data_IF_673779074948
#
_entry.id   IF_673779074948
#
_cell.length_a   1.000
_cell.length_b   1.000
_cell.length_c   1.000
_cell.angle_alpha   90.00
_cell.angle_beta   90.00
_cell.angle_gamma   90.00
#
_symmetry.space_group_name_H-M   'P 1'
#
loop_
_entity.id
_entity.type
_entity.pdbx_description
1 polymer ?
#
# COMPACT_ATOMS: atom_id res chain seq x y z
N UNK A 1 -37.06 -12.68 65.38
CA UNK A 1 -35.86 -11.88 65.10
C UNK A 1 -34.41 -12.55 64.48
N UNK A 2 -33.87 -12.06 63.00
CA UNK A 2 -34.08 -11.66 62.38
C UNK A 2 -33.00 -12.40 60.88
N UNK A 3 -33.82 -13.12 59.75
CA UNK A 3 -32.88 -13.49 58.72
C UNK A 3 -31.97 -12.43 58.33
N UNK A 4 -30.71 -12.93 58.14
CA UNK A 4 -29.80 -11.94 56.95
C UNK A 4 -29.18 -13.14 56.21
N UNK A 5 -29.60 -13.64 54.78
CA UNK A 5 -28.86 -14.55 53.88
C UNK A 5 -27.97 -13.70 53.34
N UNK A 6 -26.44 -13.50 53.13
CA UNK A 6 -25.97 -12.75 51.97
C UNK A 6 -25.93 -13.31 51.06
N UNK A 7 -26.24 -12.11 50.38
CA UNK A 7 -26.78 -12.91 48.62
C UNK A 7 -25.30 -12.36 48.15
N UNK A 8 -24.08 -12.60 47.15
CA UNK A 8 -23.08 -12.25 46.66
C UNK A 8 -23.89 -12.25 45.29
N UNK A 9 -24.38 -11.05 45.29
CA UNK A 9 -23.99 -10.34 43.95
C UNK A 9 -22.62 -10.38 43.05
N UNK A 10 -22.57 -11.11 42.27
CA UNK A 10 -21.34 -10.86 41.08
C UNK A 10 -21.82 -10.31 40.33
N UNK A 11 -21.54 -8.69 40.04
CA UNK A 11 -21.40 -8.08 39.24
C UNK A 11 -20.65 -9.01 37.43
N UNK A 12 -21.35 -9.76 37.08
CA UNK A 12 -20.75 -9.79 35.59
C UNK A 12 -20.76 -8.49 34.71
N UNK A 13 -19.95 -7.53 35.04
CA UNK A 13 -19.74 -6.64 34.41
C UNK A 13 -19.20 -7.29 32.63
N UNK A 14 -20.34 -7.01 31.92
CA UNK A 14 -20.17 -7.54 30.40
C UNK A 14 -19.97 -6.36 30.05
N UNK A 15 -18.52 -6.45 29.81
CA UNK A 15 -17.70 -5.08 28.89
C UNK A 15 -18.68 -5.49 27.20
N UNK A 16 -19.23 -4.91 27.14
CA UNK A 16 -19.62 -4.64 25.68
C UNK A 16 -18.52 -3.91 24.91
N UNK A 17 -18.04 -4.12 24.38
CA UNK A 17 -16.83 -4.22 23.46
C UNK A 17 -17.94 -3.28 22.57
N UNK A 18 -18.28 -2.34 22.37
CA UNK A 18 -18.82 -1.01 21.09
C UNK A 18 -17.51 -0.79 20.89
N UNK A 19 -17.60 -1.41 19.20
CA UNK A 19 -16.65 -1.47 18.21
C UNK A 19 -17.01 0.12 17.80
N UNK A 20 -16.21 0.92 18.64
CA UNK A 20 -15.74 2.18 18.40
C UNK A 20 -15.02 1.54 17.32
N UNK A 21 -14.99 2.15 16.40
CA UNK A 21 -13.76 1.99 15.04
C UNK A 21 -13.04 3.30 15.55
N UNK A 22 -11.82 2.60 15.78
CA UNK A 22 -10.09 2.81 16.35
C UNK A 22 -10.01 3.52 14.89
N UNK A 23 -10.38 4.89 14.29
CA UNK A 23 -9.67 5.45 13.29
C UNK A 23 -8.00 5.27 13.26
N UNK A 24 -7.63 4.25 11.90
CA UNK A 24 -6.22 4.21 12.37
C UNK A 24 -4.97 5.67 12.43
N UNK A 25 -4.34 5.35 13.40
CA UNK A 25 -3.26 6.54 13.99
C UNK A 25 -2.84 6.97 12.04
N UNK A 26 -2.97 8.70 12.08
CA UNK A 26 -2.12 9.04 10.66
C UNK A 26 -1.17 9.24 10.98
N UNK A 27 -0.26 8.96 9.73
CA UNK A 27 1.66 8.82 9.83
C UNK A 27 1.94 10.69 9.42
N UNK A 28 0.87 11.11 8.86
CA UNK A 28 1.41 12.43 8.73
C UNK A 28 0.17 13.39 10.00
N UNK A 29 1.01 13.62 10.98
CA UNK A 29 -0.23 14.23 11.95
C UNK A 29 0.07 15.74 11.84
N UNK A 30 0.91 16.07 10.66
CA UNK A 30 0.87 17.92 11.19
C UNK A 30 1.37 18.15 9.45
N UNK A 31 0.48 19.50 9.11
CA UNK A 31 0.80 19.97 7.94
C UNK A 31 2.00 20.51 7.76
N UNK A 32 2.57 19.70 6.81
CA UNK A 32 4.07 19.97 6.11
C UNK A 32 4.00 21.27 5.53
N UNK A 33 5.23 22.06 5.52
CA UNK A 33 5.36 23.41 4.54
C UNK A 33 6.12 22.60 3.56
N UNK A 34 5.20 22.68 1.99
CA UNK A 34 5.83 22.56 0.46
C UNK A 34 5.08 23.36 0.45
N UNK A 35 6.11 24.66 -0.33
CA UNK A 35 5.78 26.28 -1.08
C UNK A 35 4.99 25.69 -2.55
N UNK A 36 5.55 24.32 -3.03
CA UNK A 36 5.16 24.08 -4.33
C UNK A 36 4.19 22.82 -4.35
N UNK A 37 3.65 22.74 -3.16
CA UNK A 37 2.27 21.38 -2.67
C UNK A 37 1.25 22.25 -3.01
N UNK A 38 -0.06 21.93 -3.80
CA UNK A 38 -1.32 21.93 -3.55
C UNK A 38 -1.67 21.38 -2.21
N UNK A 39 -2.54 22.38 -1.30
CA UNK A 39 -3.33 22.09 -0.10
C UNK A 39 -4.80 22.02 -0.88
N UNK A 40 -5.82 20.96 -0.52
CA UNK A 40 -7.23 20.79 -0.75
C UNK A 40 -8.05 21.66 0.33
N UNK A 41 -8.15 22.88 0.31
CA UNK A 41 -8.57 23.68 1.59
C UNK A 41 -9.30 24.40 0.89
N UNK A 42 -10.48 24.91 1.61
CA UNK A 42 -11.78 25.94 1.26
C UNK A 42 -11.65 27.32 1.16
N UNK A 43 -10.39 27.58 1.19
CA UNK A 43 -10.01 28.98 0.28
C UNK A 43 -9.01 28.67 -0.72
N UNK A 44 -8.74 27.58 -1.25
CA UNK A 44 -8.15 27.08 -1.95
C UNK A 44 -9.16 26.76 -3.23
N UNK A 45 -10.30 25.99 -2.72
CA UNK A 45 -10.89 25.12 -3.62
C UNK A 45 -12.67 25.05 -3.11
N UNK A 46 -13.69 24.62 -3.98
CA UNK A 46 -14.71 24.55 -3.46
C UNK A 46 -15.23 23.41 -2.71
N UNK A 47 -14.40 23.12 -1.95
CA UNK A 47 -14.57 21.57 -0.84
C UNK A 47 -15.14 22.29 0.55
N UNK A 48 -15.71 21.01 1.12
CA UNK A 48 -16.43 20.80 1.92
C UNK A 48 -15.65 20.19 3.25
N UNK A 49 -15.44 18.93 2.75
CA UNK A 49 -15.00 17.94 3.95
C UNK A 49 -15.96 17.79 4.95
N UNK A 50 -16.89 17.54 4.61
CA UNK A 50 -18.25 17.74 6.04
C UNK A 50 -18.38 15.82 6.05
N UNK A 51 -18.51 15.48 5.12
CA UNK A 51 -18.93 13.93 4.71
C UNK A 51 -20.38 13.96 3.90
N UNK A 52 -21.08 15.13 3.80
CA UNK A 52 -22.43 15.34 2.90
C UNK A 52 -22.36 15.83 1.72
N UNK A 53 -21.56 16.84 1.46
CA UNK A 53 -21.33 17.70 0.13
C UNK A 53 -21.15 16.93 -0.46
N UNK A 54 -21.18 16.90 -1.77
CA UNK A 54 -20.07 15.98 -2.91
C UNK A 54 -19.38 16.84 -3.44
N UNK A 55 -17.62 16.67 -2.87
CA UNK A 55 -16.40 17.30 -3.10
C UNK A 55 -15.91 16.44 -4.65
N UNK A 56 -16.71 15.94 -5.34
CA UNK A 56 -15.47 15.02 -6.31
C UNK A 56 -15.20 16.47 -7.47
N UNK A 57 -15.84 17.56 -7.38
CA UNK A 57 -15.37 18.55 -8.78
C UNK A 57 -14.54 19.07 -7.81
N UNK A 58 -14.02 19.70 -6.40
CA UNK A 58 -13.32 20.11 -6.10
C UNK A 58 -12.10 19.48 -5.90
N UNK A 59 -12.21 17.94 -5.56
CA UNK A 59 -10.60 17.40 -6.00
C UNK A 59 -10.34 16.86 -7.01
N UNK A 60 -11.48 17.04 -8.18
CA UNK A 60 -10.57 16.53 -9.58
C UNK A 60 -10.17 18.33 -9.62
N UNK A 61 -10.70 19.28 -9.88
CA UNK A 61 -9.87 20.57 -9.68
C UNK A 61 -8.56 20.70 -9.16
N UNK A 62 -8.50 20.52 -7.96
CA UNK A 62 -7.48 20.05 -6.76
C UNK A 62 -6.31 19.33 -7.73
N UNK A 63 -6.28 18.05 -7.94
CA UNK A 63 -5.22 16.99 -8.45
C UNK A 63 -5.01 18.19 -10.43
N UNK A 64 -5.78 18.01 -10.61
CA UNK A 64 -5.94 19.11 -12.10
C UNK A 64 -4.45 20.38 -11.41
N UNK A 65 -5.19 20.91 -11.12
CA UNK A 65 -4.08 22.46 -10.89
C UNK A 65 -2.55 21.58 -10.41
N UNK A 66 -2.73 20.72 -9.48
CA UNK A 66 -1.33 20.00 -8.83
C UNK A 66 -0.47 20.10 -10.24
N UNK A 67 -0.91 19.07 -11.70
CA UNK A 67 -0.10 18.56 -12.80
C UNK A 67 0.86 17.77 -12.69
N UNK A 68 1.55 17.41 -11.36
CA UNK A 68 2.62 17.21 -11.17
C UNK A 68 2.90 17.03 -10.09
N UNK A 69 3.77 16.69 -9.03
CA UNK A 69 3.84 16.56 -7.90
C UNK A 69 2.84 16.19 -6.43
N UNK A 70 2.54 16.91 -5.36
CA UNK A 70 2.14 16.59 -4.32
C UNK A 70 0.46 17.27 -4.29
N UNK A 71 -0.53 17.00 -3.68
CA UNK A 71 -1.42 16.94 -3.19
C UNK A 71 -1.67 17.08 -2.25
N UNK A 72 -1.94 17.86 -0.76
CA UNK A 72 -2.29 17.54 0.36
C UNK A 72 -3.22 17.56 0.72
N UNK A 73 -4.09 16.89 1.97
CA UNK A 73 -5.60 16.60 1.97
C UNK A 73 -5.53 16.85 3.34
N UNK A 74 -5.86 17.56 4.19
CA UNK A 74 -6.51 17.45 5.26
C UNK A 74 -7.49 16.94 5.93
N UNK A 75 -7.28 16.59 7.10
CA UNK A 75 -8.48 15.92 7.85
C UNK A 75 -9.44 16.42 7.35
N UNK A 76 -10.43 15.45 7.33
CA UNK A 76 -11.71 15.41 6.94
C UNK A 76 -12.76 14.06 6.19
N UNK A 77 -14.10 14.61 6.18
CA UNK A 77 -14.47 13.19 4.95
C UNK A 77 -15.37 14.07 4.00
N UNK A 78 -14.75 13.32 2.59
CA UNK A 78 -14.82 14.01 1.77
C UNK A 78 -15.64 13.12 0.98
N UNK A 79 -16.91 13.44 0.44
CA UNK A 79 -17.90 12.30 0.04
C UNK A 79 -17.69 12.76 -1.49
N UNK A 80 -17.52 11.70 -2.45
CA UNK A 80 -17.41 11.12 -3.76
C UNK A 80 -18.85 10.88 -4.40
N UNK A 81 -19.05 11.02 -5.80
CA UNK A 81 -20.38 10.88 -6.05
C UNK A 81 -20.29 10.15 -7.71
N UNK A 82 -18.86 10.13 -7.95
CA UNK A 82 -18.20 9.85 -9.39
C UNK A 82 -16.89 9.92 -9.50
N UNK A 83 -16.38 9.17 -10.15
CA UNK A 83 -14.71 8.80 -10.49
C UNK A 83 -13.70 10.02 -10.61
N UNK A 84 -12.64 10.09 -9.45
CA UNK A 84 -11.43 11.21 -9.42
C UNK A 84 -10.62 10.80 -9.93
N UNK A 85 -9.74 11.27 -11.30
CA UNK A 85 -8.88 11.05 -12.07
C UNK A 85 -7.15 11.32 -11.40
N UNK A 86 -6.22 10.51 -11.17
CA UNK A 86 -5.19 10.61 -10.47
C UNK A 86 -3.62 10.53 -11.95
N UNK A 87 -3.54 12.02 -12.16
CA UNK A 87 -2.86 12.30 -13.22
C UNK A 87 -1.21 11.86 -12.89
N UNK A 88 -0.64 10.97 -14.08
CA UNK A 88 0.77 10.48 -13.67
C UNK A 88 1.78 11.64 -12.88
N UNK A 89 2.55 11.43 -11.72
CA UNK A 89 3.13 12.19 -11.17
C UNK A 89 2.65 12.56 -10.10
N UNK A 90 0.81 12.52 -9.94
CA UNK A 90 0.65 13.04 -8.62
C UNK A 90 0.07 12.32 -7.73
N UNK A 91 0.93 12.85 -6.24
CA UNK A 91 0.89 11.77 -5.50
C UNK A 91 -0.51 12.87 -4.19
N UNK A 92 -1.48 12.43 -3.44
CA UNK A 92 -2.34 12.38 -2.75
C UNK A 92 -1.65 12.15 -1.39
N UNK A 93 -1.90 13.06 -0.42
CA UNK A 93 -0.76 12.29 0.78
C UNK A 93 -1.64 13.39 1.60
N UNK A 94 -2.69 12.78 3.16
CA UNK A 94 -3.57 12.72 4.02
C UNK A 94 -2.70 13.82 4.96
N UNK A 95 -2.91 14.35 5.50
CA UNK A 95 -2.89 15.00 6.97
C UNK A 95 -3.19 15.36 8.08
N UNK A 96 -3.04 14.80 9.15
CA UNK A 96 -3.78 15.77 10.61
C UNK A 96 -4.10 14.80 11.76
N UNK A 97 -4.61 15.00 12.74
CA UNK A 97 -4.54 14.04 13.41
C UNK A 97 -5.03 12.62 13.75
N UNK A 98 -6.62 13.29 12.60
CA UNK A 98 -7.05 11.49 11.93
C UNK A 98 -6.63 11.50 10.52
N UNK A 99 -6.87 10.57 10.26
CA UNK A 99 -6.59 10.65 8.42
C UNK A 99 -7.40 10.92 7.91
N UNK A 100 -7.61 11.82 6.66
CA UNK A 100 -8.67 12.15 5.92
C UNK A 100 -9.21 10.76 5.19
N UNK A 101 -10.16 10.82 5.21
CA UNK A 101 -11.60 9.99 4.66
C UNK A 101 -12.49 10.19 3.40
N UNK A 102 -12.38 9.46 2.43
CA UNK A 102 -13.03 9.19 1.06
C UNK A 102 -14.01 8.72 1.11
N UNK A 103 -15.11 8.96 1.16
CA UNK A 103 -16.39 8.36 1.33
C UNK A 103 -17.68 8.41 0.01
N UNK A 104 -18.06 7.03 -0.60
CA UNK A 104 -18.83 6.79 -1.52
C UNK A 104 -20.00 6.30 -0.35
N UNK A 105 -21.08 7.11 -0.84
CA UNK A 105 -22.09 6.84 0.06
C UNK A 105 -23.07 5.75 -0.50
N UNK A 106 -23.97 5.48 0.89
CA UNK A 106 -24.81 4.41 0.48
C UNK A 106 -25.80 4.62 -0.84
N UNK A 107 -25.88 3.52 -1.81
CA UNK A 107 -27.29 3.49 -3.22
C UNK A 107 -26.50 4.14 -3.95
N UNK A 108 -24.63 5.11 -3.80
CA UNK A 108 -24.78 6.05 -4.88
C UNK A 108 -25.20 5.63 -6.22
N UNK A 109 -26.20 6.75 -6.34
CA UNK A 109 -25.91 6.43 -7.92
C UNK A 109 -25.46 5.76 -9.27
N UNK A 110 -25.66 4.70 -9.97
CA UNK A 110 -24.43 4.40 -11.13
C UNK A 110 -23.54 3.30 -10.16
N UNK A 111 -23.39 3.13 -9.09
CA UNK A 111 -22.37 2.02 -8.76
C UNK A 111 -23.19 1.01 -8.05
N UNK A 112 -24.91 0.62 -8.64
CA UNK A 112 -25.39 -1.09 -8.64
C UNK A 112 -25.18 -1.70 -9.56
N UNK A 113 -24.13 -1.69 -10.95
CA UNK A 113 -24.45 -2.34 -11.72
C UNK A 113 -23.52 -3.79 -11.87
N UNK A 114 -23.36 -4.61 -12.38
CA UNK A 114 -22.69 -5.72 -12.66
C UNK A 114 -20.76 -5.22 -13.04
N UNK A 115 -20.58 -3.55 -14.06
CA UNK A 115 -19.30 -3.20 -14.39
C UNK A 115 -18.69 -2.62 -13.20
N UNK A 116 -17.04 -2.89 -12.91
CA UNK A 116 -16.43 -2.11 -12.12
C UNK A 116 -16.76 -0.82 -12.42
N UNK A 117 -16.68 0.17 -11.17
CA UNK A 117 -16.93 1.49 -11.16
C UNK A 117 -15.68 2.25 -10.28
N UNK A 118 -15.09 3.28 -10.49
CA UNK A 118 -13.88 3.34 -9.32
C UNK A 118 -14.41 4.51 -9.02
N UNK A 119 -14.31 5.03 -7.47
CA UNK A 119 -13.76 5.96 -6.54
C UNK A 119 -12.82 7.07 -7.30
N UNK A 120 -11.68 6.59 -7.07
CA UNK A 120 -10.39 6.88 -7.79
C UNK A 120 -9.91 6.00 -9.15
N UNK A 121 -9.32 6.75 -10.27
CA UNK A 121 -8.93 5.85 -11.21
C UNK A 121 -7.53 6.79 -11.14
N UNK A 122 -6.14 5.59 -11.27
CA UNK A 122 -4.99 6.11 -11.54
C UNK A 122 -5.04 6.30 -13.43
N UNK A 123 -4.49 7.32 -13.95
CA UNK A 123 -4.96 7.42 -15.13
C UNK A 123 -3.66 7.40 -15.81
N UNK A 124 -2.98 6.93 -17.40
CA UNK A 124 -1.93 6.88 -17.89
C UNK A 124 -1.87 8.62 -18.85
N UNK A 125 -3.22 9.36 -18.45
CA UNK A 125 -2.84 10.70 -19.00
C UNK A 125 -4.68 11.25 -19.27
N UNK A 126 -4.23 12.68 -19.66
CA UNK A 126 -5.55 13.11 -19.90
C UNK A 126 -6.32 13.07 -21.26
N UNK A 127 -6.05 11.93 -21.97
CA UNK A 127 -6.66 11.52 -23.31
C UNK A 127 -5.87 12.46 -24.18
N UNK A 128 -6.07 12.03 -25.68
CA UNK A 128 -5.28 12.61 -26.80
C UNK A 128 -5.91 13.94 -27.29
N UNK A 129 -6.89 14.15 -27.12
CA UNK A 129 -7.76 14.98 -27.69
C UNK A 129 -9.15 15.74 -26.08
N UNK A 130 -8.99 17.07 -26.40
CA UNK A 130 -9.75 17.63 -25.37
C UNK A 130 -10.98 17.37 -25.32
N UNK A 131 -11.55 16.50 -24.18
CA UNK A 131 -12.75 16.16 -23.91
C UNK A 131 -13.03 14.51 -23.59
N UNK A 132 -12.27 13.83 -24.49
CA UNK A 132 -12.25 12.60 -24.87
C UNK A 132 -11.81 12.04 -22.68
N UNK A 133 -12.09 10.42 -22.83
CA UNK A 133 -11.89 9.63 -21.60
C UNK A 133 -10.45 9.89 -21.14
N UNK A 134 -9.99 9.94 -20.12
CA UNK A 134 -8.59 9.51 -19.91
C UNK A 134 -8.13 8.37 -20.48
N UNK A 135 -7.06 8.06 -20.38
CA UNK A 135 -6.37 6.72 -20.61
C UNK A 135 -6.09 5.72 -19.46
N UNK A 136 -5.95 4.80 -19.78
CA UNK A 136 -6.03 3.59 -18.47
C UNK A 136 -4.69 3.92 -18.57
N UNK A 137 -4.08 3.57 -17.06
CA UNK A 137 -2.43 3.48 -16.98
C UNK A 137 -1.79 2.03 -17.70
N UNK A 138 -0.27 2.47 -17.89
CA UNK A 138 0.63 1.94 -19.04
C UNK A 138 1.93 1.75 -17.96
N UNK A 139 2.70 0.74 -19.09
CA UNK A 139 4.17 0.78 -18.34
C UNK A 139 5.15 2.39 -17.97
N UNK A 140 4.42 3.71 -18.60
CA UNK A 140 4.74 4.88 -18.43
C UNK A 140 4.16 5.38 -17.48
N UNK A 141 3.19 4.85 -16.86
CA UNK A 141 2.68 5.54 -15.59
C UNK A 141 3.67 5.41 -14.41
N UNK A 142 3.96 6.44 -14.19
CA UNK A 142 4.94 6.78 -12.64
C UNK A 142 4.30 7.41 -12.12
N UNK A 143 5.45 7.19 -10.87
CA UNK A 143 5.86 8.59 -9.59
C UNK A 143 4.06 8.83 -8.56
N UNK A 144 3.03 8.56 -9.68
CA UNK A 144 1.79 8.28 -8.41
C UNK A 144 1.31 7.97 -7.67
N UNK A 145 1.33 8.50 -6.44
CA UNK A 145 0.90 7.76 -5.55
C UNK A 145 -0.39 7.70 -4.23
N UNK A 146 -0.51 7.53 -3.43
CA UNK A 146 -1.74 8.21 -2.21
C UNK A 146 -1.56 7.49 -0.98
N UNK A 147 -1.39 8.11 0.28
CA UNK A 147 -0.81 7.66 1.07
C UNK A 147 -1.66 8.56 2.25
N UNK A 148 -1.47 7.60 3.40
CA UNK A 148 -2.16 8.46 4.61
C UNK A 148 -3.70 8.98 4.72
N UNK A 149 -4.50 8.26 3.96
CA UNK A 149 -5.73 8.27 3.31
C UNK A 149 -6.55 7.13 3.55
N UNK A 150 -7.94 7.01 3.95
CA UNK A 150 -8.90 6.30 4.12
C UNK A 150 -10.03 6.13 3.23
N UNK A 151 -10.67 5.06 3.09
CA UNK A 151 -11.20 4.66 2.03
C UNK A 151 -12.76 4.40 2.36
N UNK A 152 -13.73 4.79 2.14
CA UNK A 152 -15.16 3.95 2.51
C UNK A 152 -16.36 4.30 1.47
N UNK A 153 -16.33 2.83 1.64
CA UNK A 153 -18.01 2.59 0.59
C UNK A 153 -19.27 1.89 1.38
N UNK A 154 -20.21 2.75 1.18
CA UNK A 154 -21.40 2.46 2.24
C UNK A 154 -22.26 0.81 1.56
N UNK A 155 -23.45 0.47 1.77
CA UNK A 155 -23.74 -0.75 1.46
C UNK A 155 -24.58 0.20 -0.04
N UNK A 156 -24.76 -1.54 -0.58
CA UNK A 156 -25.88 -0.95 -1.85
C UNK A 156 -24.94 -0.92 -3.15
N UNK A 157 -23.18 -0.44 -2.99
CA UNK A 157 -22.57 -0.24 -4.29
C UNK A 157 -21.88 -1.21 -4.69
N UNK A 158 -22.32 -2.54 -5.41
CA UNK A 158 -21.85 -3.79 -5.56
C UNK A 158 -21.00 -3.71 -6.75
N UNK A 159 -20.97 -2.57 -7.76
CA UNK A 159 -19.71 -2.26 -8.80
C UNK A 159 -18.61 -1.37 -8.39
N UNK A 160 -19.02 -0.82 -7.02
CA UNK A 160 -17.70 0.17 -6.35
C UNK A 160 -16.57 -0.02 -5.88
N UNK A 161 -15.29 0.03 -6.63
CA UNK A 161 -14.08 -0.63 -6.65
C UNK A 161 -13.43 1.08 -5.96
N UNK A 162 -12.66 0.94 -4.98
CA UNK A 162 -11.95 2.12 -4.04
C UNK A 162 -11.04 2.25 -5.08
N UNK A 163 -9.81 1.76 -5.88
CA UNK A 163 -9.11 2.68 -6.29
C UNK A 163 -9.03 1.51 -7.48
N UNK A 164 -8.40 1.97 -8.47
CA UNK A 164 -8.27 1.72 -10.08
C UNK A 164 -6.85 1.68 -9.76
N UNK A 165 -5.76 1.16 -9.68
CA UNK A 165 -4.33 0.89 -9.46
C UNK A 165 -3.61 0.66 -10.44
N UNK A 166 -3.93 0.46 -11.81
CA UNK A 166 -2.96 0.41 -13.11
C UNK A 166 -1.92 1.21 -13.37
N UNK A 167 -0.68 0.95 -13.08
CA UNK A 167 0.21 1.86 -12.90
C UNK A 167 1.68 1.23 -12.84
N UNK A 168 3.17 1.85 -13.07
CA UNK A 168 4.11 1.56 -13.36
C UNK A 168 4.78 1.72 -11.91
N UNK A 169 6.22 1.89 -11.99
CA UNK A 169 7.51 2.13 -11.15
C UNK A 169 7.56 3.08 -10.48
N UNK A 170 7.32 3.39 -9.40
CA UNK A 170 7.68 4.39 -8.55
C UNK A 170 6.22 4.69 -7.84
N UNK A 171 5.13 4.13 -7.97
CA UNK A 171 3.66 4.65 -7.44
C UNK A 171 3.52 3.73 -6.58
N UNK A 172 2.82 3.79 -5.45
CA UNK A 172 2.49 2.83 -4.20
C UNK A 172 1.13 3.47 -3.60
N UNK A 173 0.30 2.56 -3.02
CA UNK A 173 -0.63 2.71 -1.71
C UNK A 173 -0.12 2.76 -0.79
N UNK A 174 -0.31 3.59 0.53
CA UNK A 174 0.05 3.36 1.98
C UNK A 174 -0.54 4.07 2.66
N UNK A 175 -0.46 3.12 4.07
CA UNK A 175 -1.34 3.48 5.26
C UNK A 175 -2.53 4.10 4.95
N UNK A 176 -3.24 3.17 4.79
CA UNK A 176 -4.64 3.05 4.06
C UNK A 176 -5.96 2.15 5.11
N UNK A 177 -7.06 2.42 5.71
CA UNK A 177 -7.88 1.56 5.60
C UNK A 177 -8.96 1.59 4.55
N UNK A 178 -9.57 0.60 4.45
CA UNK A 178 -10.55 0.06 3.68
C UNK A 178 -12.11 -0.36 4.09
N UNK A 179 -12.91 0.85 4.05
CA UNK A 179 -13.87 0.06 4.74
C UNK A 179 -15.35 -0.01 3.75
N UNK A 180 -15.61 -1.71 3.16
CA UNK A 180 -15.80 -1.64 1.81
C UNK A 180 -17.10 -2.06 1.94
N UNK A 181 -18.14 -2.23 3.16
CA UNK A 181 -19.53 -2.46 2.77
C UNK A 181 -20.00 -3.43 1.94
N UNK A 182 -20.59 -3.56 0.91
CA UNK A 182 -20.92 -4.27 -0.64
C UNK A 182 -19.87 -3.95 -1.71
N UNK A 183 -18.84 -3.59 -1.33
CA UNK A 183 -18.19 -3.21 -2.73
C UNK A 183 -17.92 -4.38 -3.49
N UNK A 184 -16.98 -4.16 -4.48
CA UNK A 184 -16.47 -5.38 -5.56
C UNK A 184 -15.29 -5.32 -5.01
N UNK A 185 -14.36 -4.12 -4.75
CA UNK A 185 -13.19 -4.84 -4.24
C UNK A 185 -12.60 -3.43 -3.40
N UNK A 186 -11.52 -3.45 -2.76
CA UNK A 186 -10.96 -2.13 -2.00
C UNK A 186 -9.87 -1.75 -3.27
N UNK A 187 -9.18 -2.52 -4.06
CA UNK A 187 -8.53 -2.28 -5.24
C UNK A 187 -8.65 -2.95 -6.58
N UNK A 188 -8.64 -2.40 -7.66
CA UNK A 188 -8.61 -3.27 -8.48
C UNK A 188 -7.47 -2.96 -9.45
N UNK A 189 -6.32 -4.11 -10.04
CA UNK A 189 -5.85 -4.03 -10.77
C UNK A 189 -4.21 -3.13 -10.32
N UNK A 190 -3.46 -4.05 -9.78
CA UNK A 190 -2.44 -3.10 -8.66
C UNK A 190 -1.14 -3.08 -9.58
N UNK A 191 -0.07 -2.18 -9.48
CA UNK A 191 1.22 -1.93 -9.56
C UNK A 191 1.72 -1.11 -8.68
N UNK A 192 3.20 -1.12 -8.36
CA UNK A 192 4.29 -1.88 -8.25
C UNK A 192 4.29 -2.37 -6.34
N UNK A 193 3.86 -1.81 -5.76
CA UNK A 193 3.83 -1.85 -4.78
C UNK A 193 2.75 -1.16 -3.49
N UNK A 194 1.95 -2.23 -2.78
CA UNK A 194 1.00 -1.75 -1.81
C UNK A 194 1.48 -2.29 -0.62
N UNK A 195 1.40 -1.02 0.64
CA UNK A 195 2.29 -0.89 2.01
C UNK A 195 1.00 -0.85 3.17
N UNK A 196 1.17 -1.78 3.90
CA UNK A 196 0.19 -1.19 5.27
C UNK A 196 -1.26 -0.66 5.07
N UNK A 197 -1.69 -1.92 4.32
CA UNK A 197 -2.93 -1.48 4.05
C UNK A 197 -3.99 -2.61 4.55
N UNK A 198 -5.55 -2.27 5.51
CA UNK A 198 -6.28 -2.88 5.85
C UNK A 198 -7.81 -2.75 5.32
N UNK A 199 -8.09 -4.12 5.10
CA UNK A 199 -9.46 -4.51 4.17
C UNK A 199 -10.13 -4.75 5.01
N UNK A 200 -11.44 -3.97 5.55
CA UNK A 200 -12.45 -4.57 5.97
C UNK A 200 -14.07 -4.79 5.02
N UNK A 201 -14.17 -5.96 5.14
CA UNK A 201 -15.44 -6.42 4.15
C UNK A 201 -15.37 -6.51 2.28
N UNK A 202 -16.32 -5.90 1.92
CA UNK A 202 -16.57 -5.84 0.00
C UNK A 202 -16.51 -7.64 -0.35
N UNK A 203 -16.73 -8.00 -1.73
CA UNK A 203 -16.18 -9.17 -2.05
C UNK A 203 -14.84 -9.46 -2.10
N UNK A 204 -13.70 -8.73 -2.32
CA UNK A 204 -12.59 -8.70 -2.57
C UNK A 204 -11.69 -7.92 -1.49
N UNK A 205 -10.68 -7.80 -0.85
CA UNK A 205 -9.43 -6.84 -0.51
C UNK A 205 -9.05 -6.56 -1.99
N UNK A 206 -8.07 -7.03 -2.72
CA UNK A 206 -7.64 -6.77 -4.13
C UNK A 206 -7.88 -7.63 -5.07
N UNK A 207 -8.48 -7.23 -6.06
CA UNK A 207 -8.49 -8.40 -7.35
C UNK A 207 -7.77 -7.67 -8.71
N UNK A 208 -6.68 -8.08 -9.01
CA UNK A 208 -5.54 -8.11 -9.92
C UNK A 208 -5.03 -8.79 -11.49
N UNK A 209 -5.12 -8.23 -12.38
CA UNK A 209 -4.30 -8.93 -13.27
C UNK A 209 -3.01 -8.66 -13.32
N UNK A 210 -1.69 -8.73 -14.12
CA UNK A 210 -0.82 -8.33 -14.53
C UNK A 210 -0.63 -7.08 -14.63
N UNK A 211 0.46 -6.53 -13.81
CA UNK A 211 1.11 -5.10 -13.81
C UNK A 211 1.16 -4.37 -14.84
N UNK A 212 0.85 -3.37 -14.98
CA UNK A 212 0.97 -2.67 -16.59
C UNK A 212 2.27 -2.86 -17.43
N UNK A 213 3.71 -3.00 -16.85
CA UNK A 213 4.59 -3.32 -17.22
C UNK A 213 4.60 -5.09 -17.27
N UNK A 214 3.98 -6.04 -16.43
CA UNK A 214 3.61 -7.03 -16.61
C UNK A 214 5.01 -8.07 -15.74
N UNK A 215 5.43 -6.83 -14.29
CA UNK A 215 6.31 -7.27 -13.20
C UNK A 215 5.52 -7.87 -12.21
N UNK A 216 6.07 -8.42 -11.32
CA UNK A 216 5.84 -8.82 -9.75
C UNK A 216 5.69 -7.57 -8.92
N UNK A 217 4.63 -8.13 -8.09
CA UNK A 217 3.86 -6.50 -7.66
C UNK A 217 3.97 -7.09 -5.80
N UNK A 218 4.21 -6.26 -4.80
CA UNK A 218 4.79 -6.64 -3.56
C UNK A 218 3.27 -5.51 -3.24
N UNK A 219 2.90 -6.76 -2.38
CA UNK A 219 1.80 -6.65 -0.99
C UNK A 219 2.86 -7.04 0.07
N UNK A 220 2.78 -6.17 1.13
CA UNK A 220 3.36 -6.05 2.63
C UNK A 220 2.96 -5.43 3.58
N UNK A 221 2.60 -6.09 5.11
CA UNK A 221 2.31 -5.42 5.72
C UNK A 221 0.64 -5.38 5.78
N UNK A 222 -0.29 -5.77 5.54
CA UNK A 222 -1.45 -5.23 4.35
C UNK A 222 -2.69 -6.81 5.41
N UNK A 223 -3.38 -6.22 5.90
CA UNK A 223 -4.71 -7.02 6.53
C UNK A 223 -5.90 -7.45 5.75
N UNK A 224 -6.74 -8.24 5.85
CA UNK A 224 -7.50 -8.55 4.84
C UNK A 224 -8.99 -9.46 5.82
N UNK A 225 -9.77 -8.40 6.13
CA UNK A 225 -10.95 -9.15 6.94
C UNK A 225 -11.99 -9.33 6.66
N UNK A 226 -12.64 -10.17 6.53
CA UNK A 226 -14.36 -10.17 6.56
C UNK A 226 -14.94 -9.77 5.07
N UNK A 227 -14.15 -10.17 3.79
CA UNK A 227 -14.40 -10.50 2.01
C UNK A 227 -15.18 -11.37 2.12
N UNK A 228 -16.20 -11.59 1.15
CA UNK A 228 -17.18 -12.32 1.05
C UNK A 228 -17.10 -13.12 0.08
N UNK A 229 -15.84 -13.35 -0.58
CA UNK A 229 -15.34 -13.90 -1.76
C UNK A 229 -14.10 -14.65 -1.65
N UNK A 230 -12.94 -13.84 -1.77
CA UNK A 230 -11.43 -13.98 -1.22
C UNK A 230 -10.96 -12.78 -0.83
N UNK A 231 -9.99 -12.94 -0.20
CA UNK A 231 -8.95 -11.94 0.21
C UNK A 231 -8.77 -11.13 -0.76
N UNK A 232 -7.62 -12.05 -1.40
CA UNK A 232 -6.96 -11.30 -2.85
C UNK A 232 -7.86 -12.52 -4.17
N UNK A 233 -8.38 -11.98 -5.32
CA UNK A 233 -8.38 -12.46 -6.83
C UNK A 233 -6.91 -11.87 -7.54
N UNK A 234 -6.41 -12.85 -8.05
CA UNK A 234 -5.55 -13.03 -8.90
C UNK A 234 -5.60 -13.55 -10.65
N UNK A 235 -5.41 -12.38 -11.47
CA UNK A 235 -5.38 -13.21 -12.60
C UNK A 235 -4.27 -13.06 -13.31
N UNK A 236 -3.11 -13.87 -13.08
CA UNK A 236 -1.90 -13.71 -13.79
C UNK A 236 -1.19 -12.41 -12.84
N UNK A 237 -1.16 -11.79 -11.52
CA UNK A 237 -0.75 -11.13 -11.02
C UNK A 237 0.90 -10.83 -11.05
N UNK A 238 1.56 -12.01 -10.92
CA UNK A 238 2.67 -12.28 -9.88
C UNK A 238 3.13 -11.30 -8.57
N UNK A 239 2.21 -12.25 -7.56
CA UNK A 239 2.65 -11.40 -6.17
C UNK A 239 3.42 -12.09 -5.52
N UNK A 240 4.56 -11.13 -4.90
CA UNK A 240 4.95 -11.18 -3.46
C UNK A 240 4.31 -10.79 -2.51
N UNK A 241 3.74 -11.32 -1.20
CA UNK A 241 2.67 -11.16 -0.24
C UNK A 241 3.40 -11.56 0.86
N UNK A 242 4.11 -10.59 1.53
CA UNK A 242 5.02 -10.23 2.97
C UNK A 242 4.06 -9.60 4.07
N UNK A 243 4.32 -10.61 4.96
CA UNK A 243 3.73 -10.89 6.43
C UNK A 243 2.05 -10.31 6.47
N UNK A 244 1.51 -11.11 5.74
CA UNK A 244 -0.04 -10.46 5.77
C UNK A 244 -0.69 -10.73 6.33
N UNK A 245 -2.04 -10.49 7.29
CA UNK A 245 -3.19 -11.00 7.90
C UNK A 245 -4.10 -10.81 7.49
N UNK A 246 -4.58 -12.28 7.01
CA UNK A 246 -6.29 -12.60 6.31
C UNK A 246 -7.02 -13.35 7.25
N UNK A 247 -8.16 -12.73 7.45
CA UNK A 247 -8.84 -13.85 8.58
C UNK A 247 -10.24 -13.31 8.21
N UNK A 248 -11.20 -14.89 8.68
CA UNK A 248 -12.45 -14.51 8.29
C UNK A 248 -13.19 -14.48 7.04
N UNK A 249 -12.49 -14.85 6.23
CA UNK A 249 -12.81 -15.12 4.50
C UNK A 249 -13.03 -16.40 4.14
N UNK A 250 -13.70 -16.83 2.82
CA UNK A 250 -13.90 -18.02 2.49
C UNK A 250 -12.43 -18.56 1.73
N UNK A 251 -11.48 -17.98 0.90
CA UNK A 251 -10.18 -18.47 0.47
C UNK A 251 -9.49 -17.01 0.51
N UNK A 252 -8.07 -16.70 1.37
CA UNK A 252 -7.48 -16.09 1.10
C UNK A 252 -6.96 -15.83 -0.02
N UNK A 253 -6.28 -16.66 -1.34
CA UNK A 253 -5.67 -16.08 -2.49
C UNK A 253 -6.70 -17.37 -3.42
N UNK A 254 -7.41 -16.74 -4.58
CA UNK A 254 -8.14 -17.68 -5.41
C UNK A 254 -7.46 -17.32 -7.13
N UNK A 255 -6.24 -17.72 -7.57
CA UNK A 255 -5.61 -17.57 -9.14
C UNK A 255 -6.77 -17.91 -9.91
N UNK A 256 -6.90 -17.23 -11.36
CA UNK A 256 -7.74 -17.60 -12.05
C UNK A 256 -8.26 -19.05 -13.32
N UNK A 257 -8.78 -19.47 -13.01
CA UNK A 257 -9.07 -20.37 -14.25
C UNK A 257 -8.30 -20.59 -15.23
N UNK A 258 -7.19 -21.36 -16.01
CA UNK A 258 -6.64 -21.76 -17.17
C UNK A 258 -5.26 -20.93 -17.33
N UNK A 259 -5.01 -19.77 -16.18
CA UNK A 259 -4.05 -18.99 -16.45
C UNK A 259 -2.68 -19.47 -15.53
N UNK A 260 -1.31 -19.31 -15.87
CA UNK A 260 -0.68 -19.54 -14.57
C UNK A 260 0.08 -18.26 -14.16
N UNK A 261 0.25 -18.35 -12.46
CA UNK A 261 0.27 -17.38 -12.08
C UNK A 261 1.69 -17.37 -11.08
N UNK A 262 2.46 -16.44 -10.32
CA UNK A 262 3.35 -16.09 -9.18
C UNK A 262 3.43 -16.16 -8.44
N UNK A 263 3.02 -17.09 -7.12
CA UNK A 263 2.38 -16.44 -6.16
C UNK A 263 3.58 -16.96 -4.57
N UNK A 264 4.39 -15.68 -3.98
CA UNK A 264 5.14 -16.17 -3.37
C UNK A 264 4.41 -15.37 -1.83
N UNK A 265 3.90 -16.03 -0.98
CA UNK A 265 3.69 -15.60 0.65
C UNK A 265 4.87 -15.82 1.75
N UNK A 266 4.71 -15.09 2.64
CA UNK A 266 5.69 -15.55 3.33
C UNK A 266 5.06 -14.49 4.42
N UNK A 267 5.56 -15.43 5.97
CA UNK A 267 5.63 -14.34 7.17
C UNK A 267 3.95 -14.33 7.94
N UNK A 268 3.17 -14.52 6.90
CA UNK A 268 1.58 -14.84 6.89
C UNK A 268 1.15 -15.58 8.21
N UNK A 269 -0.12 -14.55 8.74
CA UNK A 269 -1.02 -15.47 9.42
C UNK A 269 -2.88 -15.22 8.93
N UNK A 270 -2.81 -16.50 8.69
CA UNK A 270 -4.28 -17.05 8.31
C UNK A 270 -5.13 -17.88 9.10
N UNK A 271 -6.53 -17.17 9.11
CA UNK A 271 -7.52 -17.34 10.63
C UNK A 271 -9.01 -17.57 10.15
N UNK A 272 -9.51 -18.69 10.54
CA UNK A 272 -11.13 -18.91 10.00
C UNK A 272 -11.44 -18.78 8.54
N UNK A 273 -10.39 -19.43 8.44
CA UNK A 273 -10.59 -19.40 6.11
C UNK A 273 -11.46 -21.03 6.19
N UNK A 274 -13.01 -20.44 5.56
CA UNK A 274 -13.60 -21.76 5.53
C UNK A 274 -13.85 -22.22 4.49
N UNK A 275 -13.32 -21.70 3.51
CA UNK A 275 -13.13 -22.71 2.42
C UNK A 275 -11.48 -22.88 2.02
N UNK A 276 -11.32 -23.54 0.86
CA UNK A 276 -9.76 -23.53 0.62
C UNK A 276 -9.19 -22.16 0.85
N UNK A 277 -7.98 -21.92 1.88
CA UNK A 277 -7.05 -20.96 1.85
C UNK A 277 -6.29 -20.70 0.21
N UNK A 278 -5.87 -21.69 -0.75
CA UNK A 278 -5.47 -21.37 -1.71
C UNK A 278 -6.17 -22.06 -2.80
N UNK A 279 -6.94 -21.64 -3.73
CA UNK A 279 -7.27 -21.96 -5.36
C UNK A 279 -6.51 -21.57 -6.39
N UNK A 280 -5.70 -22.73 -6.93
CA UNK A 280 -4.48 -22.82 -7.68
C UNK A 280 -5.82 -23.11 -9.24
N UNK A 281 -4.94 -22.59 -10.16
CA UNK A 281 -5.74 -22.75 -11.61
C UNK A 281 -4.04 -22.99 -12.23
N UNK A 282 -4.66 -23.74 -13.76
CA UNK A 282 -3.45 -23.82 -14.49
C UNK A 282 -2.24 -24.68 -14.21
N UNK A 283 -2.72 -26.04 -12.72
CA UNK A 283 -2.21 -26.62 -11.98
C UNK A 283 -0.71 -27.39 -12.64
N UNK A 284 -0.68 -27.23 -14.33
CA UNK A 284 -0.07 -28.33 -14.85
C UNK A 284 1.00 -27.26 -16.02
N UNK A 285 0.45 -26.38 -15.57
CA UNK A 285 1.36 -24.90 -16.53
C UNK A 285 3.21 -25.25 -15.43
N UNK A 286 3.98 -25.14 -16.36
CA UNK A 286 5.21 -24.57 -16.52
C UNK A 286 5.60 -23.49 -15.59
N UNK A 287 4.59 -22.37 -16.00
CA UNK A 287 4.84 -21.05 -15.33
C UNK A 287 4.13 -20.89 -13.94
N UNK A 288 3.51 -22.02 -13.61
CA UNK A 288 2.29 -21.53 -12.34
C UNK A 288 3.49 -21.99 -11.14
N UNK A 289 3.55 -21.28 -10.56
CA UNK A 289 4.17 -20.79 -9.61
C UNK A 289 3.86 -20.28 -7.98
N UNK A 290 2.96 -21.49 -7.20
CA UNK A 290 2.35 -20.82 -5.51
C UNK A 290 3.75 -21.68 -4.67
N UNK A 291 4.07 -20.65 -3.95
CA UNK A 291 4.99 -20.78 -2.58
C UNK A 291 4.51 -20.18 -1.35
N UNK A 292 4.90 -20.86 -0.16
CA UNK A 292 4.23 -20.56 0.86
C UNK A 292 5.61 -20.81 1.59
N UNK A 293 5.83 -19.62 2.49
CA UNK A 293 7.02 -19.79 3.27
C UNK A 293 6.81 -19.04 4.97
N UNK A 294 7.03 -20.26 5.98
CA UNK A 294 6.60 -19.69 7.58
C UNK A 294 4.92 -18.94 7.51
N UNK A 295 4.20 -19.77 6.56
CA UNK A 295 2.36 -19.46 7.13
C UNK A 295 1.81 -20.22 8.31
N UNK A 296 1.39 -19.56 9.24
CA UNK A 296 0.71 -19.71 10.43
C UNK A 296 -1.19 -19.69 10.24
N UNK A 297 -1.59 -21.01 10.49
CA UNK A 297 -2.91 -21.16 10.21
C UNK A 297 -3.53 -21.78 11.07
N UNK A 298 -4.90 -21.33 11.24
CA UNK A 298 -5.95 -21.21 12.65
C UNK A 298 -7.13 -21.51 12.08
N UNK A 299 -8.02 -22.77 12.17
CA UNK A 299 -9.21 -23.39 11.90
C UNK A 299 -9.12 -23.06 10.05
N UNK A 300 -7.98 -23.46 9.45
CA UNK A 300 -7.93 -23.44 8.10
C UNK A 300 -7.85 -24.84 7.52
N UNK A 301 -9.33 -25.47 7.77
CA UNK A 301 -9.36 -27.21 7.27
C UNK A 301 -8.96 -27.59 5.92
N UNK A 302 -8.86 -26.71 4.69
CA UNK A 302 -7.94 -27.27 3.55
C UNK A 302 -7.09 -25.65 2.96
N UNK A 303 -5.69 -26.44 3.00
CA UNK A 303 -4.93 -25.49 2.42
C UNK A 303 -4.66 -25.03 1.41
N UNK A 304 -4.95 -26.15 0.18
CA UNK A 304 -5.03 -25.59 -0.98
C UNK A 304 -5.65 -27.16 -1.60
N UNK A 305 -6.74 -26.39 -2.63
CA UNK A 305 -7.33 -27.01 -3.72
C UNK A 305 -6.70 -26.15 -5.37
N UNK A 306 -7.00 -27.65 -5.92
CA UNK A 306 -6.47 -27.88 -7.60
C UNK A 306 -7.72 -27.66 -8.72
N UNK A 307 -8.27 -26.39 -9.46
CA UNK A 307 -8.79 -26.19 -10.13
C UNK A 307 -9.11 -27.25 -10.92
N UNK A 308 -8.70 -28.09 -11.77
CA UNK A 308 -8.15 -28.63 -12.86
C UNK A 308 -8.55 -30.23 -12.50
N UNK A 309 -7.51 -30.39 -11.39
CA UNK A 309 -8.23 -32.29 -10.73
C UNK A 309 -8.90 -32.10 -9.53
N UNK A 310 -9.17 -31.24 -9.18
CA UNK A 310 -10.46 -31.21 -8.28
C UNK A 310 -9.57 -31.80 -6.77
N UNK A 311 -8.23 -31.86 -6.84
CA UNK A 311 -7.18 -32.54 -5.95
C UNK A 311 -7.14 -31.33 -4.42
N UNK A 312 -7.60 -31.34 -3.19
CA UNK A 312 -7.29 -31.03 -1.92
C UNK A 312 -5.87 -31.61 -1.36
N UNK A 313 -5.52 -30.50 -0.89
CA UNK A 313 -4.40 -30.70 0.78
C UNK A 313 -5.15 -30.22 1.99
N UNK A 314 -5.48 -30.82 2.69
CA UNK A 314 -5.99 -30.59 3.70
C UNK A 314 -4.74 -29.73 5.25
N UNK A 315 -5.44 -28.98 5.97
CA UNK A 315 -4.42 -28.36 6.72
C UNK A 315 -4.40 -29.36 7.97
N UNK A 316 -3.11 -28.83 8.64
CA UNK A 316 -2.92 -30.19 9.98
C UNK A 316 -3.43 -29.64 11.12
N UNK A 317 -4.49 -30.15 11.63
CA UNK A 317 -4.96 -30.23 12.94
C UNK A 317 -5.67 -28.50 12.68
N UNK A 318 -6.48 -28.11 14.15
CA UNK A 318 -6.81 -27.27 14.01
C UNK A 318 -5.88 -25.96 14.20
N UNK A 319 -4.46 -25.93 14.44
CA UNK A 319 -3.41 -24.99 14.47
C UNK A 319 -2.14 -25.49 14.49
N UNK A 320 -1.96 -24.71 12.76
CA UNK A 320 -0.18 -25.76 12.47
C UNK A 320 -0.21 -24.15 11.63
N UNK A 321 1.86 -24.57 11.66
CA UNK A 321 2.21 -23.71 10.62
C UNK A 321 3.18 -24.05 9.19
N UNK A 322 2.49 -23.71 8.03
CA UNK A 322 3.41 -24.40 7.00
C UNK A 322 4.74 -23.83 6.78
N UNK A 323 5.62 -24.70 7.53
CA UNK A 323 7.23 -24.22 7.23
C UNK A 323 7.46 -23.68 5.70
N UNK A 324 7.06 -25.01 4.59
CA UNK A 324 6.73 -24.65 3.56
C UNK A 324 5.96 -25.25 2.40
N UNK A 325 5.67 -24.79 1.56
CA UNK A 325 4.99 -25.16 0.42
C UNK A 325 5.26 -24.62 -0.95
N UNK A 326 5.42 -25.28 -1.63
CA UNK A 326 5.51 -25.38 -3.11
C UNK A 326 4.44 -26.13 -4.21
N UNK A 327 4.24 -25.43 -5.37
CA UNK A 327 3.50 -26.10 -6.47
C UNK A 327 3.73 -25.41 -7.79
N UNK A 328 4.82 -25.95 -8.99
CA UNK A 328 4.91 -25.45 -10.18
C UNK A 328 6.11 -26.54 -10.54
N UNK A 329 7.04 -25.89 -11.23
CA UNK A 329 8.04 -26.10 -11.78
C UNK A 329 9.37 -26.69 -11.03
N UNK A 330 9.72 -28.47 -10.11
CA UNK A 330 10.90 -28.18 -9.90
C UNK A 330 11.98 -28.98 -10.76
N UNK A 331 13.33 -28.66 -9.93
CA UNK A 331 14.36 -28.87 -10.80
C UNK A 331 15.48 -29.39 -9.69
N UNK A 332 15.41 -30.48 -9.01
CA UNK A 332 16.13 -31.10 -7.83
C UNK A 332 17.89 -31.43 -8.44
N UNK A 333 17.81 -30.60 -9.34
CA UNK A 333 19.46 -30.08 -9.53
C UNK A 333 19.64 -30.27 -11.36
N UNK A 334 21.14 -29.64 -11.53
CA UNK A 334 21.02 -29.16 -13.56
C UNK A 334 20.85 -30.33 -13.86
N UNK A 335 21.14 -31.92 -14.06
CA UNK A 335 20.74 -32.97 -14.84
C UNK A 335 19.32 -33.84 -14.36
N UNK A 336 18.64 -33.29 -12.96
CA UNK A 336 16.88 -33.50 -13.04
C UNK A 336 16.23 -33.60 -14.10
N UNK A 337 15.50 -34.72 -13.47
CA UNK A 337 13.83 -34.39 -14.63
C UNK A 337 13.35 -33.04 -14.42
N UNK A 338 13.03 -32.56 -14.79
CA UNK A 338 12.02 -31.55 -14.31
C UNK A 338 10.51 -31.52 -14.28
N UNK A 339 9.77 -31.90 -13.12
CA UNK A 339 8.59 -32.31 -13.00
C UNK A 339 7.69 -31.43 -12.42
N UNK A 340 6.75 -31.11 -12.57
CA UNK A 340 5.25 -30.56 -11.97
C UNK A 340 4.99 -31.14 -10.60
N UNK A 341 5.46 -30.53 -9.66
CA UNK A 341 4.73 -31.10 -8.76
C UNK A 341 4.42 -30.28 -7.08
N UNK A 342 3.89 -30.65 -6.18
CA UNK A 342 3.53 -29.99 -5.13
C UNK A 342 4.15 -30.97 -3.70
N UNK A 343 4.57 -30.14 -3.07
CA UNK A 343 5.61 -30.35 -1.92
C UNK A 343 5.26 -29.64 -0.65
N UNK A 344 5.12 -30.23 0.87
CA UNK A 344 4.47 -29.48 1.54
C UNK A 344 5.14 -29.81 2.89
N UNK A 345 5.83 -28.78 3.79
CA UNK A 345 6.11 -29.02 5.17
C UNK A 345 5.24 -28.42 6.25
N UNK A 346 4.58 -29.27 6.72
CA UNK A 346 4.06 -28.35 8.13
C UNK A 346 3.70 -28.77 9.23
N UNK A 347 3.62 -28.56 10.44
CA UNK A 347 4.05 -29.17 11.64
C UNK A 347 2.14 -28.67 12.42
N UNK A 348 1.59 -29.49 13.33
CA UNK A 348 0.92 -28.88 14.31
C UNK A 348 1.62 -28.14 15.11
N UNK A 349 1.11 -26.87 16.01
CA UNK A 349 1.25 -26.08 16.69
C UNK A 349 0.35 -25.85 17.90
N UNK A 350 0.03 -25.69 19.21
CA UNK A 350 -0.78 -25.22 19.91
C UNK A 350 -1.13 -23.81 20.28
N UNK A 351 -0.76 -23.17 20.04
CA UNK A 351 -0.74 -21.64 19.62
C UNK A 351 -0.26 -21.04 18.57
N UNK A 352 -0.99 -19.93 17.96
CA UNK A 352 -0.19 -19.51 16.89
C UNK A 352 0.67 -18.29 17.30
N UNK A 353 2.05 -18.85 16.24
CA UNK A 353 3.10 -17.94 16.59
C UNK A 353 3.04 -16.13 16.82
N UNK A 354 3.62 -15.41 17.36
CA UNK A 354 3.32 -14.24 17.06
C UNK A 354 3.55 -13.47 15.66
N UNK A 355 2.91 -12.09 15.56
CA UNK A 355 2.91 -12.00 14.05
C UNK A 355 4.11 -11.35 13.85
N UNK A 356 5.07 -11.47 12.73
CA UNK A 356 6.35 -11.22 12.14
C UNK A 356 5.96 -9.74 12.25
N UNK A 357 7.36 -9.01 12.85
CA UNK A 357 7.36 -7.31 13.02
C UNK A 357 7.71 -6.80 11.69
N UNK A 358 7.02 -5.84 11.45
CA UNK A 358 7.89 -4.99 10.15
C UNK A 358 9.14 -4.70 9.82
N UNK A 359 9.67 -4.88 9.43
CA UNK A 359 10.93 -4.41 8.83
C UNK A 359 11.64 -3.24 8.34
N UNK A 360 10.69 -2.73 8.16
CA UNK A 360 10.05 -0.74 7.47
C UNK A 360 10.57 -0.11 8.31
N UNK A 361 11.57 0.65 8.85
CA UNK A 361 11.83 1.49 9.72
C UNK A 361 10.65 2.63 10.06
N UNK A 362 9.99 2.94 11.23
CA UNK A 362 9.35 4.12 11.16
C UNK A 362 9.99 5.73 10.99
N UNK A 363 9.22 5.96 10.37
CA UNK A 363 9.70 7.61 10.33
C UNK A 363 9.78 8.15 11.88
N UNK A 364 10.65 9.16 12.12
CA UNK A 364 10.65 10.16 12.88
C UNK A 364 9.56 10.56 13.02
N UNK A 365 8.59 11.28 14.11
CA UNK A 365 7.87 12.23 14.17
C UNK A 365 7.79 13.25 13.39
N UNK A 366 6.37 13.74 12.55
CA UNK A 366 6.67 14.57 11.78
C UNK A 366 6.87 15.57 12.46
N UNK A 367 6.37 16.06 13.61
CA UNK A 367 6.33 17.50 14.32
C UNK A 367 7.93 18.01 14.31
N UNK A 368 9.22 16.81 14.43
CA UNK A 368 10.24 16.85 14.46
C UNK A 368 11.00 16.94 13.49
N UNK A 369 10.64 17.08 12.63
CA UNK A 369 10.87 17.09 10.91
C UNK A 369 11.27 18.59 11.21
N UNK A 370 12.55 18.80 10.48
CA UNK A 370 13.08 20.08 10.33
C UNK A 370 13.35 20.78 8.73
N UNK A 371 12.52 21.21 8.37
CA UNK A 371 12.12 21.97 7.20
C UNK A 371 13.51 22.41 6.50
N UNK A 372 14.30 22.23 5.60
CA UNK A 372 16.05 22.29 5.04
C UNK A 372 16.14 23.69 4.78
N UNK A 373 15.00 24.41 4.10
CA UNK A 373 14.60 25.67 3.75
C UNK A 373 14.76 26.89 4.66
N UNK A 374 14.32 26.79 6.17
CA UNK A 374 14.53 27.48 7.41
C UNK A 374 15.97 27.56 7.06
N UNK A 375 16.67 26.75 6.96
CA UNK A 375 18.25 26.67 7.32
C UNK A 375 19.30 27.06 6.38
N UNK A 376 18.81 27.77 5.48
CA UNK A 376 18.98 28.33 3.89
C UNK A 376 19.20 27.69 2.97
N UNK A 377 19.05 26.18 2.44
CA UNK A 377 19.01 25.44 1.79
C UNK A 377 17.61 25.86 0.51
N UNK A 378 18.18 26.36 -0.29
CA UNK A 378 17.45 27.50 -1.96
C UNK A 378 16.82 26.41 -2.66
N UNK A 379 17.21 24.65 -3.18
CA UNK A 379 16.50 23.86 -3.55
C UNK A 379 15.57 24.52 -5.01
N UNK A 380 16.32 26.04 -5.57
CA UNK A 380 16.18 26.28 -6.74
C UNK A 380 16.33 25.87 -8.06
N UNK A 381 17.49 24.62 -8.06
CA UNK A 381 17.67 24.33 -9.17
C UNK A 381 19.19 25.16 -9.54
N UNK A 382 19.42 26.20 -9.24
CA UNK A 382 20.63 26.96 -9.65
C UNK A 382 21.74 26.86 -8.77
N UNK A 383 21.07 27.47 -7.07
CA UNK A 383 22.00 27.48 -6.51
C UNK A 383 23.00 25.96 -5.83
N UNK A 384 24.05 26.11 -5.35
CA UNK A 384 24.70 25.21 -5.02
C UNK A 384 24.33 25.19 -3.50
N UNK A 385 23.49 24.25 -2.88
CA UNK A 385 23.01 23.55 -1.68
C UNK A 385 24.20 22.72 -1.03
N UNK A 386 25.16 22.63 -1.60
CA UNK A 386 26.34 21.58 -1.42
C UNK A 386 26.60 21.82 0.74
N UNK A 387 26.88 23.25 0.88
CA UNK A 387 27.56 23.63 1.88
C UNK A 387 26.18 23.89 3.45
N UNK A 388 25.39 24.05 2.58
CA UNK A 388 23.84 24.29 3.78
C UNK A 388 23.57 22.99 3.62
N UNK A 389 23.61 21.94 2.84
CA UNK A 389 22.70 20.58 3.22
C UNK A 389 23.73 20.01 3.81
N UNK A 390 25.37 20.01 4.12
CA UNK A 390 26.09 19.38 5.24
C UNK A 390 26.38 19.67 6.54
N UNK A 391 25.77 21.26 6.32
CA UNK A 391 25.44 21.96 7.81
C UNK A 391 24.01 21.87 8.34
N UNK A 392 23.14 21.58 7.61
CA UNK A 392 21.62 20.77 8.10
C UNK A 392 21.87 19.58 8.31
N UNK A 393 22.37 18.69 7.82
CA UNK A 393 22.83 17.21 7.97
C UNK A 393 24.04 17.07 9.53
N UNK A 394 24.48 18.13 9.58
CA UNK A 394 25.54 17.17 10.76
C UNK A 394 24.70 18.31 11.83
N UNK A 395 23.94 19.54 11.78
CA UNK A 395 23.04 19.98 13.36
C UNK A 395 21.85 18.88 13.44
N UNK A 396 21.06 18.40 12.47
CA UNK A 396 19.70 17.66 12.36
C UNK A 396 19.32 16.81 12.10
N UNK A 397 18.61 15.88 13.07
CA UNK A 397 18.46 14.27 12.83
C UNK A 397 17.11 13.87 11.91
N UNK A 398 16.31 14.58 11.66
CA UNK A 398 15.41 14.08 10.72
C UNK A 398 15.15 15.80 10.02
N UNK A 399 15.33 15.50 8.46
CA UNK A 399 15.36 16.50 7.23
C UNK A 399 14.27 16.55 6.66
N UNK A 400 13.33 17.39 6.28
CA UNK A 400 12.08 17.97 5.56
C UNK A 400 12.93 18.21 4.40
N UNK A 401 12.95 17.78 3.25
CA UNK A 401 13.36 18.34 1.84
C UNK A 401 11.49 18.60 0.95
N UNK A 402 11.41 19.74 0.88
CA UNK A 402 10.13 20.28 0.18
C UNK A 402 10.06 19.58 -1.33
N UNK A 403 9.31 19.82 -1.85
CA UNK A 403 9.56 20.21 -3.46
C UNK A 403 10.80 20.60 -3.97
N UNK A 404 11.71 19.95 -4.87
CA UNK A 404 12.88 21.28 -5.28
C UNK A 404 13.75 20.34 -5.84
N UNK A 405 14.83 21.23 -6.30
CA UNK A 405 16.04 20.93 -6.98
C UNK A 405 16.99 21.20 -6.18
N UNK A 406 18.04 20.54 -5.59
CA UNK A 406 18.93 20.97 -4.39
C UNK A 406 20.06 20.16 -5.63
N UNK A 407 21.01 21.15 -6.04
CA UNK A 407 22.01 21.21 -6.31
C UNK A 407 23.31 20.76 -5.69
N UNK A 408 24.33 19.77 -6.19
CA UNK A 408 25.34 19.56 -5.00
C UNK A 408 26.36 19.23 -6.12
N UNK A 409 27.61 19.91 -5.57
CA UNK A 409 29.09 19.45 -5.87
C UNK A 409 29.66 18.99 -5.18
N UNK A 410 29.44 18.08 -4.61
CA UNK A 410 30.40 17.34 -3.10
C UNK A 410 29.66 16.06 -2.16
N UNK A 411 29.92 14.89 -2.08
CA UNK A 411 29.61 14.16 -1.28
C UNK A 411 28.90 14.83 -0.63
N UNK A 412 27.40 14.39 0.14
CA UNK A 412 26.79 14.58 1.15
C UNK A 412 26.75 13.43 2.59
N UNK A 413 28.08 13.72 3.71
CA UNK A 413 28.18 12.43 4.00
C UNK A 413 27.16 12.45 5.39
N UNK A 414 26.16 11.20 5.38
CA UNK A 414 25.17 11.27 6.81
C UNK A 414 25.56 10.96 8.31
N UNK A 415 25.04 11.46 9.07
CA UNK A 415 25.57 11.11 10.52
C UNK A 415 25.26 9.61 10.74
N UNK A 416 25.40 8.55 11.80
CA UNK A 416 24.86 7.19 11.66
C UNK A 416 23.05 7.07 11.92
N UNK A 417 23.02 8.13 11.89
CA UNK A 417 20.93 7.72 11.78
C UNK A 417 20.07 9.60 11.54
N UNK A 418 21.07 9.62 10.53
CA UNK A 418 20.38 10.80 10.16
C UNK A 418 19.26 10.38 8.78
N UNK A 419 17.95 11.30 9.17
CA UNK A 419 16.85 10.65 8.52
C UNK A 419 16.47 12.13 7.51
N UNK A 420 16.81 11.20 5.73
CA UNK A 420 16.46 12.39 4.97
C UNK A 420 14.63 12.31 4.11
N UNK A 421 13.76 12.85 4.53
CA UNK A 421 12.48 12.41 3.96
C UNK A 421 12.21 13.73 2.78
N UNK A 422 12.15 13.29 1.43
CA UNK A 422 11.09 13.35 0.58
C UNK A 422 9.94 12.76 0.32
N UNK A 423 8.70 13.95 -0.55
CA UNK A 423 7.74 13.37 -0.78
C UNK A 423 7.62 12.96 -1.98
N UNK A 424 8.51 13.09 -2.90
CA UNK A 424 8.10 13.02 -4.55
C UNK A 424 9.66 12.98 -4.99
N UNK A 425 9.75 11.76 -5.20
CA UNK A 425 11.00 11.78 -5.67
C UNK A 425 11.76 11.97 -7.15
N UNK A 426 10.25 12.57 -8.08
CA UNK A 426 10.74 12.97 -9.17
C UNK A 426 10.29 14.58 -8.98
N UNK A 427 10.44 15.12 -7.96
CA UNK A 427 9.99 16.60 -8.07
C UNK A 427 10.80 16.86 -6.45
N UNK A 428 11.08 16.06 -5.77
CA UNK A 428 12.05 16.58 -4.47
C UNK A 428 13.51 15.98 -5.27
N UNK A 429 14.02 16.29 -5.21
CA UNK A 429 15.95 15.78 -5.98
C UNK A 429 17.14 16.74 -5.64
N UNK A 430 17.63 15.74 -5.22
CA UNK A 430 19.52 15.98 -4.81
C UNK A 430 20.12 15.53 -5.90
N UNK A 431 20.31 17.00 -6.92
CA UNK A 431 21.05 16.74 -8.19
C UNK A 431 22.37 16.53 -8.22
N UNK A 432 23.25 16.06 -9.10
CA UNK A 432 24.32 16.46 -9.44
C UNK A 432 24.64 16.97 -10.83
N UNK A 433 24.72 18.07 -11.08
CA UNK A 433 25.08 18.52 -12.75
C UNK A 433 25.92 17.97 -13.17
N UNK A 434 25.68 18.15 -14.65
CA UNK A 434 27.11 16.99 -15.59
C UNK A 434 27.82 17.89 -15.56
N UNK A 435 29.06 16.84 -15.49
CA UNK A 435 30.24 17.77 -15.45
C UNK A 435 31.09 18.22 -14.27
N UNK A 436 30.37 17.87 -13.19
CA UNK A 436 30.61 18.46 -11.24
C UNK A 436 32.07 18.09 -10.96
N UNK A 437 33.23 19.18 -11.28
CA UNK A 437 34.48 18.22 -11.22
C UNK A 437 35.15 17.64 -10.46
N UNK A 438 34.25 17.31 -9.02
CA UNK A 438 34.74 16.54 -7.81
C UNK A 438 34.38 15.21 -8.44
N UNK A 439 33.19 15.17 -9.44
CA UNK A 439 32.58 13.38 -9.52
C UNK A 439 33.78 13.48 -11.47
N UNK A 440 34.54 13.74 -12.04
CA UNK A 440 35.06 13.36 -12.71
C UNK A 440 36.38 12.98 -12.72
N UNK A 441 37.27 12.43 -13.88
CA UNK A 441 38.35 11.76 -14.08
C UNK A 441 38.04 10.35 -13.43
N UNK A 442 39.31 9.39 -13.89
CA UNK A 442 39.56 8.56 -13.64
C UNK A 442 39.56 7.78 -12.14
N UNK A 443 39.59 6.77 -11.80
CA UNK A 443 39.47 6.53 -10.30
C UNK A 443 38.51 5.83 -9.40
N UNK A 444 38.41 5.72 -8.15
CA UNK A 444 37.74 5.32 -7.71
C UNK A 444 36.06 6.02 -7.89
N UNK A 445 35.05 5.18 -7.77
CA UNK A 445 33.84 6.46 -7.54
C UNK A 445 33.71 7.02 -6.49
N UNK A 446 32.65 8.27 -6.66
CA UNK A 446 32.60 8.77 -5.42
C UNK A 446 31.03 8.98 -5.02
N UNK A 447 30.90 8.61 -4.20
CA UNK A 447 29.14 8.69 -3.65
C UNK A 447 28.34 10.06 -3.72
N UNK A 448 27.63 10.14 -4.29
CA UNK A 448 26.71 11.27 -4.10
C UNK A 448 26.08 11.77 -2.42
N UNK A 449 25.69 10.59 -1.95
CA UNK A 449 25.13 10.55 -0.75
C UNK A 449 26.14 9.78 -0.21
N UNK A 450 26.74 9.47 1.22
CA UNK A 450 27.54 8.44 1.53
C UNK A 450 26.81 8.67 2.63
N UNK A 451 26.56 7.19 3.49
CA UNK A 451 25.84 6.20 5.16
C UNK A 451 27.25 5.76 5.62
N UNK A 452 27.40 5.72 6.92
CA UNK A 452 28.61 5.38 7.92
C UNK A 452 28.43 3.87 7.91
N UNK A 453 29.19 3.18 8.35
CA UNK A 453 29.26 1.83 8.35
C UNK A 453 28.56 1.61 10.07
N UNK A 454 27.38 0.79 9.73
CA UNK A 454 26.68 0.35 10.52
C UNK A 454 25.17 1.37 10.81
N UNK A 455 25.24 2.37 10.12
CA UNK A 455 24.37 3.62 10.32
C UNK A 455 23.27 2.82 10.06
N UNK A 456 21.85 3.60 10.76
CA UNK A 456 20.44 3.41 10.96
C UNK A 456 19.70 4.63 9.78
N UNK A 457 20.33 4.84 8.84
CA UNK A 457 20.32 6.09 8.40
C UNK A 457 18.87 5.70 7.35
N UNK A 458 17.48 6.42 7.27
CA UNK A 458 16.34 6.55 6.34
C UNK A 458 16.86 7.84 5.32
N UNK A 459 16.34 7.09 3.98
CA UNK A 459 16.54 8.02 2.88
C UNK A 459 15.28 7.89 1.88
N UNK A 460 14.32 8.72 1.73
CA UNK A 460 12.99 8.13 1.55
C UNK A 460 12.52 9.04 0.65
N UNK A 461 11.27 8.92 -0.39
CA UNK A 461 11.27 10.12 -1.61
C UNK A 461 11.70 11.21 -2.03
N UNK A 462 12.95 10.98 -1.85
CA UNK A 462 14.04 12.03 -2.62
C UNK A 462 14.91 11.23 -3.89
N UNK A 463 14.39 11.69 -5.36
CA UNK A 463 15.51 11.24 -6.10
C UNK A 463 16.90 11.69 -5.95
N UNK A 464 17.89 11.06 -6.56
CA UNK A 464 19.38 10.93 -6.43
C UNK A 464 19.97 11.33 -7.77
#
# INVERSE_FOLDING_TARGET
>A
MGRRSVLTWSFVASTLLSSGLLHAASVYTVRLDDPAAVYLTPESFPVKGDGVADDSDAVQQAIDKVGGGILFIPQGTYRLTKTVYIWPGVRLIGYGQTRPVFRLGENTPGFQGETSKYMFFFSGGRGRNAGGPPSDGNPGTFYSAMSNIDIEIGEGNPAAVGVRFHVAQHCYLSHMDFRLGSARAGIEDIGNEVEDLHFHGGQYGIATKRAAPGWPILVIDCTFDGQSQAAIASDEGGLAIVRPRIANVPTAVSTAADKADELWISDAIFENITGPALIIGNENNARMQVNLQNVACKNVPTLASFRESGKTLTGRGSVYVVDQFSHGLHLDGLNAVRQIKTTTSAQEVTTLPPTVASDIPALPDPATWVNVRTLGVTGDGKTDDTAALKKAIAEHRALYLPMGLYLVSDTLTLRPNTVLIGLHPSATVISLPDGTPAFQGEGSPKAVIETPKGGTNIVTGIGV
#
